data_IF_632907842290
#
_entry.id   IF_632907842290
#
_cell.length_a   1.000
_cell.length_b   1.000
_cell.length_c   1.000
_cell.angle_alpha   90.00
_cell.angle_beta   90.00
_cell.angle_gamma   90.00
#
_symmetry.space_group_name_H-M   'P 1'
#
loop_
_entity.id
_entity.type
_entity.pdbx_description
1 polymer ?
#
# COMPACT_ATOMS: atom_id res chain seq x y z
N UNK A 1 18.63 15.74 -43.66
CA UNK A 1 18.61 16.84 -42.79
C UNK A 1 18.99 17.20 -41.41
N UNK A 2 20.21 15.91 -41.09
CA UNK A 2 20.91 15.87 -39.72
C UNK A 2 21.35 16.89 -39.32
N UNK A 3 21.74 17.56 -39.88
CA UNK A 3 22.25 19.29 -39.60
C UNK A 3 20.93 19.92 -38.68
N UNK A 4 20.18 20.39 -39.27
CA UNK A 4 18.51 20.88 -38.74
C UNK A 4 18.41 20.09 -37.27
N UNK A 5 18.52 19.02 -37.58
CA UNK A 5 17.76 17.74 -36.29
C UNK A 5 19.29 18.13 -35.28
N UNK A 6 20.12 17.85 -34.80
CA UNK A 6 21.25 18.20 -34.20
C UNK A 6 21.17 19.44 -33.81
N UNK A 7 20.33 20.81 -34.42
CA UNK A 7 20.57 21.98 -33.92
C UNK A 7 19.17 21.84 -33.23
N UNK A 8 18.18 21.32 -33.95
CA UNK A 8 17.37 21.38 -32.71
C UNK A 8 17.45 20.82 -31.52
N UNK A 9 17.76 19.87 -31.68
CA UNK A 9 18.15 18.77 -29.91
C UNK A 9 19.09 19.52 -29.00
N UNK A 10 20.22 20.06 -30.07
CA UNK A 10 20.96 20.99 -29.18
C UNK A 10 20.65 22.67 -28.81
N UNK A 11 19.37 23.10 -29.43
CA UNK A 11 18.70 24.29 -28.58
C UNK A 11 17.91 23.95 -28.26
N UNK A 12 17.43 22.71 -27.68
CA UNK A 12 16.54 21.96 -26.64
C UNK A 12 16.61 21.93 -25.73
N UNK A 13 18.13 21.25 -25.87
CA UNK A 13 18.77 21.07 -24.66
C UNK A 13 19.40 22.21 -24.22
N UNK A 14 19.73 23.37 -24.61
CA UNK A 14 20.26 24.70 -23.99
C UNK A 14 19.26 24.89 -23.32
N UNK A 15 17.77 25.28 -23.70
CA UNK A 15 16.87 26.11 -23.53
C UNK A 15 16.19 25.19 -22.31
N UNK A 16 16.16 23.70 -22.32
CA UNK A 16 15.53 23.19 -20.97
C UNK A 16 16.58 23.32 -19.95
N UNK A 17 17.88 23.05 -19.85
CA UNK A 17 18.81 23.39 -19.06
C UNK A 17 18.58 24.64 -18.48
N UNK A 18 18.82 25.61 -19.07
CA UNK A 18 18.48 27.23 -18.76
C UNK A 18 17.31 27.58 -17.80
N UNK A 19 16.08 27.27 -18.38
CA UNK A 19 14.90 26.47 -17.58
C UNK A 19 15.37 26.11 -16.17
N UNK A 20 15.66 24.98 -16.20
CA UNK A 20 15.67 24.20 -15.48
C UNK A 20 16.54 24.68 -14.57
N UNK A 21 17.83 25.22 -14.49
CA UNK A 21 18.57 25.70 -13.59
C UNK A 21 18.87 27.40 -13.07
N UNK A 22 17.49 28.08 -14.12
CA UNK A 22 17.09 29.39 -13.50
C UNK A 22 15.89 28.67 -12.40
N UNK A 23 15.02 28.42 -12.45
CA UNK A 23 14.48 27.01 -11.26
C UNK A 23 15.17 26.62 -9.95
N UNK A 24 16.23 25.69 -10.50
CA UNK A 24 16.81 25.56 -9.19
C UNK A 24 17.78 26.39 -8.25
N UNK A 25 17.78 27.87 -8.73
CA UNK A 25 18.46 28.71 -8.13
C UNK A 25 17.52 29.57 -7.11
N UNK A 26 16.12 29.21 -7.76
CA UNK A 26 14.70 30.25 -6.80
C UNK A 26 14.23 28.95 -5.85
N UNK A 27 14.88 27.89 -5.90
CA UNK A 27 13.97 26.38 -4.85
C UNK A 27 15.47 26.05 -4.24
N UNK A 28 15.04 25.38 -3.10
CA UNK A 28 15.69 24.34 -2.45
C UNK A 28 15.75 22.75 -3.11
N UNK A 29 16.64 22.49 -4.25
CA UNK A 29 16.97 21.67 -4.85
C UNK A 29 18.07 20.61 -3.81
N UNK A 30 17.99 19.52 -3.83
CA UNK A 30 19.04 18.33 -2.91
C UNK A 30 20.05 18.51 -4.79
N UNK A 31 21.11 17.83 -4.32
CA UNK A 31 22.14 18.19 -5.15
C UNK A 31 22.10 17.35 -6.03
N UNK A 32 21.80 16.10 -6.06
CA UNK A 32 21.60 14.76 -6.63
C UNK A 32 20.31 15.25 -7.81
N UNK A 33 19.88 15.80 -7.56
CA UNK A 33 18.63 16.36 -8.84
C UNK A 33 19.33 17.09 -9.84
N UNK A 34 19.78 18.37 -9.65
CA UNK A 34 20.56 18.86 -10.98
C UNK A 34 21.32 18.22 -11.63
N UNK A 35 22.31 17.87 -10.76
CA UNK A 35 23.62 16.54 -11.76
C UNK A 35 22.75 14.99 -12.40
N UNK A 36 22.04 14.90 -11.53
CA UNK A 36 20.84 13.86 -12.80
C UNK A 36 20.38 14.34 -13.72
N UNK A 37 19.40 15.44 -13.52
CA UNK A 37 18.91 16.34 -15.23
C UNK A 37 20.37 16.55 -15.99
N UNK A 38 21.31 17.23 -15.56
CA UNK A 38 23.01 17.51 -16.69
C UNK A 38 23.22 16.09 -17.22
N UNK A 39 23.21 15.49 -16.07
CA UNK A 39 23.84 13.34 -16.59
C UNK A 39 22.78 13.21 -17.72
N UNK A 40 21.81 13.11 -17.47
CA UNK A 40 20.62 12.91 -18.61
C UNK A 40 20.58 13.39 -19.67
N UNK A 41 20.82 15.02 -19.87
CA UNK A 41 21.14 15.26 -21.19
C UNK A 41 22.36 15.21 -21.71
N UNK A 42 23.20 15.26 -21.27
CA UNK A 42 24.52 14.58 -21.53
C UNK A 42 24.34 13.16 -21.90
N UNK A 43 23.71 12.17 -21.89
CA UNK A 43 23.88 10.75 -22.00
C UNK A 43 23.07 10.84 -23.18
N UNK A 44 21.48 11.86 -23.34
CA UNK A 44 20.77 12.53 -24.87
C UNK A 44 21.33 12.74 -25.58
N UNK A 45 22.73 13.75 -25.91
CA UNK A 45 23.37 14.41 -26.61
C UNK A 45 24.59 13.56 -26.73
N UNK A 46 25.38 12.92 -26.13
CA UNK A 46 26.01 11.69 -26.61
C UNK A 46 26.00 10.76 -27.44
N UNK A 47 24.28 10.08 -26.83
CA UNK A 47 23.76 9.13 -27.68
C UNK A 47 23.42 9.34 -29.29
N UNK A 48 23.04 10.89 -29.52
CA UNK A 48 22.18 11.60 -30.95
C UNK A 48 22.52 12.43 -31.91
N UNK A 49 23.89 13.45 -30.68
CA UNK A 49 24.83 13.98 -31.63
C UNK A 49 26.09 13.62 -31.90
N UNK A 50 26.35 12.64 -31.11
CA UNK A 50 27.95 12.35 -31.18
C UNK A 50 28.51 11.37 -31.79
N UNK A 51 29.50 10.74 -31.51
CA UNK A 51 29.89 10.12 -32.47
C UNK A 51 29.41 8.63 -32.78
N UNK A 52 28.27 8.53 -31.61
CA UNK A 52 27.38 7.40 -32.02
C UNK A 52 26.51 7.42 -33.49
N UNK A 53 26.19 8.65 -33.11
CA UNK A 53 25.16 8.41 -34.29
C UNK A 53 25.77 8.64 -35.56
N UNK A 54 26.99 8.90 -35.99
CA UNK A 54 27.18 8.14 -37.09
C UNK A 54 27.70 7.03 -37.23
N UNK A 55 28.07 6.59 -36.45
CA UNK A 55 28.50 5.26 -35.99
C UNK A 55 27.57 4.07 -36.55
N UNK A 56 25.77 4.32 -35.49
CA UNK A 56 24.53 3.84 -35.95
C UNK A 56 24.39 3.27 -37.37
N UNK A 57 24.64 4.39 -37.87
CA UNK A 57 24.40 3.99 -39.24
C UNK A 57 24.75 2.88 -40.13
N UNK A 58 25.96 2.59 -39.63
CA UNK A 58 27.04 1.04 -39.94
C UNK A 58 26.79 0.46 -39.22
N UNK A 59 26.58 0.26 -37.87
CA UNK A 59 26.62 -1.06 -36.90
C UNK A 59 25.21 -0.98 -35.73
N UNK A 60 24.51 -2.32 -36.20
CA UNK A 60 23.72 -2.15 -35.29
C UNK A 60 23.79 -2.29 -34.14
N UNK A 61 24.64 -2.46 -33.67
CA UNK A 61 25.07 -3.12 -31.85
C UNK A 61 25.16 -1.27 -31.35
N UNK A 62 25.50 -0.61 -31.97
CA UNK A 62 25.75 1.13 -31.52
C UNK A 62 24.33 1.37 -31.56
N UNK A 63 23.59 1.40 -32.89
CA UNK A 63 21.97 1.51 -32.84
C UNK A 63 21.50 1.39 -31.61
N UNK A 64 21.63 -0.35 -31.52
CA UNK A 64 20.50 -0.59 -29.96
C UNK A 64 21.51 0.01 -28.68
N UNK A 65 22.72 0.80 -28.77
CA UNK A 65 22.91 1.07 -27.82
C UNK A 65 22.62 2.95 -27.39
N UNK A 66 21.93 3.36 -28.89
CA UNK A 66 21.19 4.63 -28.75
C UNK A 66 20.29 4.75 -27.93
N UNK A 67 19.02 3.54 -28.33
CA UNK A 67 17.83 3.17 -27.75
C UNK A 67 18.09 2.74 -26.39
N UNK A 68 19.33 1.83 -25.79
CA UNK A 68 19.32 1.66 -24.60
C UNK A 68 20.03 3.19 -23.88
N UNK A 69 20.74 3.88 -24.17
CA UNK A 69 20.72 5.42 -23.58
C UNK A 69 19.68 5.72 -23.20
N UNK A 70 18.77 6.06 -24.42
CA UNK A 70 17.43 6.68 -23.96
C UNK A 70 16.60 6.44 -23.11
N UNK A 71 16.55 4.97 -23.27
CA UNK A 71 15.62 4.41 -22.44
C UNK A 71 15.67 3.98 -21.00
N UNK A 72 16.71 3.21 -21.09
CA UNK A 72 17.35 2.89 -19.47
C UNK A 72 18.55 3.77 -18.36
N UNK A 73 18.79 4.99 -19.41
CA UNK A 73 19.85 6.51 -18.49
C UNK A 73 19.72 7.06 -18.62
N UNK A 74 19.05 7.50 -19.91
CA UNK A 74 18.71 9.41 -19.93
C UNK A 74 17.14 9.35 -19.36
N UNK A 75 16.37 8.35 -19.44
CA UNK A 75 14.88 8.79 -19.22
C UNK A 75 14.72 8.54 -17.60
N UNK A 76 15.39 7.99 -16.75
CA UNK A 76 15.49 7.62 -15.53
C UNK A 76 16.45 9.12 -14.61
N UNK A 77 17.42 9.35 -15.35
CA UNK A 77 18.38 10.38 -15.14
C UNK A 77 17.24 11.84 -14.78
N UNK A 78 16.67 11.96 -16.14
CA UNK A 78 15.57 13.07 -16.23
C UNK A 78 14.59 13.24 -15.44
N UNK A 79 13.97 12.03 -15.01
CA UNK A 79 13.07 11.88 -14.44
C UNK A 79 13.28 12.21 -12.73
N UNK A 80 14.20 11.84 -12.55
CA UNK A 80 15.18 12.05 -11.00
C UNK A 80 15.43 13.22 -10.70
N UNK A 81 15.49 14.18 -11.80
CA UNK A 81 15.99 15.68 -11.82
C UNK A 81 14.71 16.44 -11.59
N UNK A 82 13.23 16.19 -11.49
CA UNK A 82 12.31 16.65 -11.36
C UNK A 82 11.80 17.78 -12.13
N UNK A 83 12.29 17.41 -13.68
CA UNK A 83 12.27 18.87 -14.92
C UNK A 83 11.28 19.80 -14.48
N UNK A 84 9.74 18.91 -14.21
CA UNK A 84 8.58 19.72 -14.31
C UNK A 84 8.37 20.44 -13.29
N UNK A 85 9.27 20.13 -12.51
CA UNK A 85 8.93 21.15 -10.50
C UNK A 85 9.92 22.61 -10.76
N UNK A 86 11.38 22.47 -11.30
CA UNK A 86 12.11 23.65 -11.39
C UNK A 86 12.47 24.04 -12.87
N UNK A 87 11.49 23.08 -14.44
CA UNK A 87 11.22 23.75 -14.97
C UNK A 87 9.67 25.01 -14.89
N UNK A 88 8.67 25.12 -14.20
CA UNK A 88 8.23 25.74 -13.78
C UNK A 88 8.06 27.14 -12.97
N UNK A 89 9.37 26.64 -12.15
CA UNK A 89 9.86 27.65 -11.20
C UNK A 89 10.92 28.47 -11.69
N UNK A 90 11.15 28.18 -13.34
CA UNK A 90 12.76 28.47 -14.24
C UNK A 90 11.41 29.95 -15.18
N UNK A 91 10.51 29.76 -15.16
CA UNK A 91 9.35 30.22 -16.01
C UNK A 91 9.35 32.27 -15.09
N UNK A 92 9.00 32.92 -16.11
CA UNK A 92 8.26 34.27 -15.03
C UNK A 92 6.90 33.92 -14.70
N UNK A 93 6.82 35.24 -13.57
CA UNK A 93 5.52 34.45 -12.73
C UNK A 93 4.19 34.75 -13.63
N UNK A 94 3.71 35.37 -14.53
CA UNK A 94 2.85 35.37 -15.85
C UNK A 94 3.30 34.08 -16.29
N UNK A 95 3.82 33.69 -17.30
CA UNK A 95 4.20 32.52 -17.74
C UNK A 95 3.94 31.56 -16.50
N UNK A 96 4.27 31.16 -15.25
CA UNK A 96 4.45 30.04 -14.45
C UNK A 96 2.68 30.38 -13.98
N UNK A 97 1.74 31.02 -14.09
CA UNK A 97 0.42 31.00 -13.92
C UNK A 97 -0.54 30.90 -15.04
N UNK A 98 0.06 31.32 -16.53
CA UNK A 98 -0.82 30.33 -17.19
C UNK A 98 -0.82 28.86 -17.34
N UNK A 99 0.91 28.37 -17.18
CA UNK A 99 1.14 26.91 -17.09
C UNK A 99 0.52 26.54 -16.11
N UNK A 100 0.53 26.87 -14.61
CA UNK A 100 -0.79 26.36 -14.00
C UNK A 100 -2.11 26.30 -13.71
N UNK A 101 -2.96 27.28 -14.51
CA UNK A 101 -4.07 27.30 -14.83
C UNK A 101 -4.38 26.26 -16.24
N UNK A 102 -3.27 26.15 -16.97
CA UNK A 102 -3.73 24.67 -17.89
C UNK A 102 -2.96 22.84 -17.34
N UNK A 103 -2.31 23.12 -16.50
CA UNK A 103 -1.71 22.08 -15.98
C UNK A 103 -2.95 21.57 -14.72
N UNK A 104 -3.66 22.56 -14.34
CA UNK A 104 -4.70 21.98 -13.30
C UNK A 104 -6.16 21.70 -13.90
N UNK A 105 -6.28 21.97 -15.15
CA UNK A 105 -7.51 21.92 -15.68
C UNK A 105 -7.94 20.55 -15.52
N UNK A 106 -9.23 20.15 -15.27
CA UNK A 106 -9.51 18.82 -15.20
C UNK A 106 -9.68 17.79 -16.26
N UNK A 107 -9.78 18.27 -17.18
CA UNK A 107 -9.49 17.55 -18.74
C UNK A 107 -7.92 16.67 -18.52
N UNK A 108 -6.75 18.13 -18.19
CA UNK A 108 -5.40 17.41 -18.46
C UNK A 108 -4.99 16.87 -17.19
N UNK A 109 -5.66 17.25 -15.55
CA UNK A 109 -5.27 16.16 -15.00
C UNK A 109 -5.70 14.51 -15.39
N UNK A 110 -6.98 14.60 -15.60
CA UNK A 110 -7.67 13.56 -15.90
C UNK A 110 -6.94 12.30 -17.00
N UNK A 111 -6.20 13.29 -18.19
CA UNK A 111 -5.69 12.77 -19.41
C UNK A 111 -4.26 12.22 -18.73
N UNK A 112 -3.75 13.05 -17.93
CA UNK A 112 -1.97 13.14 -17.14
C UNK A 112 -2.35 11.61 -16.13
N UNK A 113 -3.41 11.67 -15.52
CA UNK A 113 -3.55 10.51 -14.84
C UNK A 113 -3.85 9.14 -15.37
N UNK A 114 -4.16 9.31 -16.65
CA UNK A 114 -4.87 7.77 -17.59
C UNK A 114 -3.50 7.60 -18.04
N UNK A 115 -2.64 8.67 -18.72
CA UNK A 115 -1.00 8.41 -19.36
C UNK A 115 -0.09 7.98 -18.58
N UNK A 116 -0.36 8.32 -17.71
CA UNK A 116 0.86 8.00 -16.27
C UNK A 116 0.53 6.93 -15.37
N UNK A 117 -1.18 6.10 -16.01
CA UNK A 117 -0.98 4.71 -15.25
C UNK A 117 -0.53 3.29 -15.74
N UNK A 118 0.00 3.01 -14.47
CA UNK A 118 1.00 1.89 -15.11
C UNK A 118 0.61 0.73 -15.79
N UNK A 119 -0.65 0.28 -15.92
CA UNK A 119 -0.81 -0.67 -17.06
C UNK A 119 -0.79 0.27 -18.49
N UNK A 120 -1.28 0.92 -19.01
CA UNK A 120 -1.14 2.02 -19.70
C UNK A 120 0.11 2.27 -20.32
N UNK A 121 0.98 2.72 -19.60
CA UNK A 121 2.73 2.80 -19.88
C UNK A 121 3.14 1.48 -19.89
N UNK A 122 2.90 0.56 -19.08
CA UNK A 122 3.42 -0.77 -19.78
C UNK A 122 2.94 -1.19 -21.16
N UNK A 123 1.88 -0.97 -21.24
CA UNK A 123 1.46 -1.51 -22.71
C UNK A 123 1.75 -0.68 -23.40
N UNK A 124 1.98 0.38 -23.50
CA UNK A 124 2.53 1.82 -24.53
C UNK A 124 3.69 1.22 -24.77
N UNK A 125 4.69 1.83 -23.85
CA UNK A 125 5.90 0.91 -23.65
C UNK A 125 6.25 -0.46 -24.80
N UNK A 126 5.85 -1.50 -24.25
CA UNK A 126 5.57 -2.47 -24.76
C UNK A 126 5.73 -2.59 -26.38
N UNK A 127 4.16 -2.27 -26.96
CA UNK A 127 3.65 -1.69 -28.53
C UNK A 127 5.11 -1.04 -28.83
N UNK A 128 5.06 0.21 -28.54
CA UNK A 128 6.46 1.64 -28.92
C UNK A 128 7.55 0.01 -29.41
N UNK A 129 7.75 -0.35 -28.32
CA UNK A 129 9.54 -0.96 -28.36
C UNK A 129 9.39 -2.39 -29.40
N UNK A 130 8.14 -2.80 -29.52
CA UNK A 130 7.74 -3.79 -30.40
C UNK A 130 7.56 -3.82 -31.77
N UNK A 131 6.46 -2.57 -32.03
CA UNK A 131 6.54 -2.29 -33.00
C UNK A 131 7.79 -1.72 -33.69
N UNK A 132 8.84 -0.78 -33.31
CA UNK A 132 10.02 -0.32 -33.73
C UNK A 132 11.06 -1.60 -34.16
N UNK A 133 10.79 -2.73 -33.81
CA UNK A 133 11.39 -3.68 -34.07
C UNK A 133 11.66 -4.50 -35.18
N UNK A 134 9.84 -4.62 -35.66
CA UNK A 134 9.66 -4.70 -36.94
C UNK A 134 10.32 -4.37 -38.10
N UNK A 135 10.98 -5.72 -38.91
CA UNK A 135 12.08 -5.38 -39.82
C UNK A 135 11.37 -4.37 -41.10
N UNK A 136 9.98 -3.92 -40.83
CA UNK A 136 9.28 -2.91 -42.06
C UNK A 136 9.41 -1.96 -41.07
N UNK A 137 8.94 -1.51 -39.75
CA UNK A 137 9.12 -0.30 -39.77
C UNK A 137 11.08 0.35 -38.65
N UNK A 138 11.58 -0.94 -38.28
CA UNK A 138 12.96 -0.46 -38.27
C UNK A 138 13.89 0.33 -39.55
N UNK A 139 13.97 -0.53 -40.56
CA UNK A 139 14.23 -0.20 -41.80
C UNK A 139 13.34 0.96 -42.09
N UNK A 140 12.30 1.28 -42.69
CA UNK A 140 11.58 2.97 -42.76
C UNK A 140 12.49 3.82 -41.93
N UNK A 141 12.83 3.75 -40.28
CA UNK A 141 13.68 4.62 -39.44
C UNK A 141 14.67 4.93 -40.19
N UNK A 142 15.68 3.43 -40.59
CA UNK A 142 16.94 4.02 -41.03
C UNK A 142 17.29 4.93 -42.50
N UNK A 143 16.43 4.31 -43.06
CA UNK A 143 15.87 5.03 -44.82
C UNK A 143 15.52 6.65 -44.64
N UNK A 144 15.10 7.17 -43.22
CA UNK A 144 13.99 8.31 -42.73
C UNK A 144 14.63 8.92 -41.88
N UNK A 145 15.23 10.18 -42.14
CA UNK A 145 15.83 10.66 -40.28
C UNK A 145 14.64 10.82 -39.91
N UNK A 146 13.27 11.28 -40.35
CA UNK A 146 12.48 11.93 -39.53
C UNK A 146 11.26 11.39 -38.78
N UNK A 147 11.58 9.80 -39.43
CA UNK A 147 10.72 8.58 -38.88
C UNK A 147 12.12 8.11 -37.62
N UNK A 148 12.83 8.38 -38.10
CA UNK A 148 14.00 8.25 -36.68
C UNK A 148 13.90 8.81 -35.84
N UNK A 149 13.79 10.49 -35.52
CA UNK A 149 13.57 11.55 -35.04
C UNK A 149 12.33 10.88 -34.03
N UNK A 150 11.32 10.33 -34.90
CA UNK A 150 9.98 10.00 -34.10
C UNK A 150 10.37 8.77 -33.23
N UNK A 151 11.10 7.63 -34.01
CA UNK A 151 11.55 6.36 -33.18
C UNK A 151 12.25 6.77 -31.84
N UNK A 152 12.65 7.65 -31.81
CA UNK A 152 13.68 7.98 -30.86
C UNK A 152 12.79 8.61 -29.60
N UNK A 153 11.53 9.89 -30.24
CA UNK A 153 11.04 10.43 -29.60
C UNK A 153 10.23 9.42 -28.66
N UNK A 154 9.57 8.36 -29.50
CA UNK A 154 8.77 7.48 -28.58
C UNK A 154 9.67 6.64 -27.77
N UNK A 155 10.32 6.37 -27.97
CA UNK A 155 11.38 5.21 -27.16
C UNK A 155 12.04 6.14 -25.67
N UNK A 156 12.27 7.34 -25.89
CA UNK A 156 12.38 7.96 -24.74
C UNK A 156 11.14 8.57 -24.12
N UNK A 157 10.10 9.13 -24.61
CA UNK A 157 8.72 9.66 -23.70
C UNK A 157 8.30 8.41 -23.15
N UNK A 158 8.19 7.12 -24.07
CA UNK A 158 7.53 6.10 -22.94
C UNK A 158 8.19 5.49 -21.78
N UNK A 159 9.98 5.39 -22.47
CA UNK A 159 10.35 5.60 -20.86
C UNK A 159 10.21 6.40 -20.08
N UNK A 160 10.37 7.53 -20.49
CA UNK A 160 10.52 8.57 -19.43
C UNK A 160 8.42 8.44 -18.51
N UNK A 161 8.08 8.24 -19.39
CA UNK A 161 6.88 7.92 -18.42
C UNK A 161 6.99 6.56 -17.58
N UNK A 162 7.41 5.47 -17.76
CA UNK A 162 7.76 4.31 -17.13
C UNK A 162 8.42 4.60 -15.90
N UNK A 163 9.55 5.61 -16.32
CA UNK A 163 10.66 5.70 -14.84
C UNK A 163 9.26 7.01 -14.18
N UNK A 164 8.72 7.60 -14.60
CA UNK A 164 8.08 8.56 -14.16
C UNK A 164 7.07 7.56 -13.01
N UNK A 165 6.12 6.92 -13.75
CA UNK A 165 5.57 5.84 -12.96
C UNK A 165 6.35 5.47 -11.84
N UNK A 166 7.16 4.71 -11.91
CA UNK A 166 7.58 4.12 -10.70
C UNK A 166 8.44 5.47 -9.76
N UNK A 167 9.66 6.55 -9.87
CA UNK A 167 10.05 7.23 -9.18
C UNK A 167 9.09 8.29 -8.32
N UNK A 168 8.17 9.05 -9.57
CA UNK A 168 7.25 9.88 -8.97
C UNK A 168 5.98 9.64 -9.14
N UNK A 169 5.28 8.01 -9.54
CA UNK A 169 3.79 7.99 -9.46
C UNK A 169 3.95 7.09 -8.76
N UNK A 170 2.43 7.29 -7.92
CA UNK A 170 1.49 6.31 -7.44
C UNK A 170 1.72 5.09 -7.00
N UNK A 171 2.56 4.48 -6.96
CA UNK A 171 2.86 3.05 -6.52
C UNK A 171 2.83 2.96 -4.87
N UNK A 172 2.80 4.14 -4.38
CA UNK A 172 2.54 4.55 -2.81
C UNK A 172 0.75 4.11 -2.75
N UNK A 173 0.18 4.22 -3.34
CA UNK A 173 -1.42 4.60 -3.13
C UNK A 173 -1.67 3.26 -3.58
N UNK A 174 -1.28 2.31 -4.99
CA UNK A 174 -1.23 1.22 -5.18
C UNK A 174 -0.26 0.13 -4.37
N UNK A 175 0.73 0.32 -4.09
CA UNK A 175 1.31 -0.60 -3.19
C UNK A 175 2.79 -0.50 -4.14
N UNK A 176 3.99 -1.36 -3.35
CA UNK A 176 5.09 -1.48 -3.97
C UNK A 176 5.25 -2.20 -4.46
N UNK A 177 4.69 -3.78 -3.89
CA UNK A 177 4.15 -4.76 -5.14
C UNK A 177 3.48 -4.71 -6.48
N UNK A 178 3.01 -4.00 -6.73
CA UNK A 178 2.40 -3.85 -7.66
C UNK A 178 3.51 -2.96 -8.65
N UNK A 179 4.57 -2.19 -8.13
CA UNK A 179 5.79 -1.56 -9.01
C UNK A 179 6.72 -2.73 -9.24
N UNK A 180 6.74 -3.49 -8.34
CA UNK A 180 7.63 -4.54 -9.08
C UNK A 180 7.14 -5.65 -9.74
N UNK A 181 6.02 -6.39 -10.21
CA UNK A 181 5.26 -6.78 -11.05
C UNK A 181 5.36 -5.77 -12.14
N UNK A 182 5.02 -4.38 -12.34
CA UNK A 182 5.55 -4.12 -13.88
C UNK A 182 7.05 -3.63 -14.10
N UNK A 183 7.62 -3.63 -13.15
CA UNK A 183 9.24 -3.73 -13.37
C UNK A 183 9.54 -5.02 -14.14
N UNK A 184 8.71 -5.95 -13.50
CA UNK A 184 8.87 -7.56 -14.02
C UNK A 184 8.53 -8.05 -15.37
N UNK A 185 7.26 -7.13 -15.81
CA UNK A 185 6.79 -7.54 -17.00
C UNK A 185 7.34 -6.72 -17.91
N UNK A 186 8.16 -5.52 -17.45
CA UNK A 186 8.61 -4.41 -18.27
C UNK A 186 10.11 -5.42 -18.92
N UNK A 187 11.11 -6.01 -17.75
CA UNK A 187 12.20 -6.93 -18.05
C UNK A 187 11.96 -7.98 -18.89
N UNK A 188 10.78 -8.67 -18.54
CA UNK A 188 10.43 -10.24 -19.26
C UNK A 188 10.11 -9.60 -20.44
N UNK A 189 9.75 -8.80 -21.66
CA UNK A 189 8.83 -8.10 -22.12
C UNK A 189 10.11 -7.95 -23.53
N UNK A 190 11.14 -7.01 -22.71
CA UNK A 190 12.44 -6.42 -23.39
C UNK A 190 13.05 -7.44 -23.40
N UNK A 191 13.84 -8.60 -22.60
CA UNK A 191 14.52 -9.42 -22.53
C UNK A 191 13.91 -10.76 -23.79
N UNK A 192 12.58 -10.93 -23.74
CA UNK A 192 12.36 -11.74 -24.91
C UNK A 192 13.07 -11.16 -26.04
N UNK A 193 12.39 -9.92 -26.29
CA UNK A 193 12.94 -8.89 -27.65
C UNK A 193 14.41 -9.04 -27.65
N UNK A 194 15.24 -9.34 -26.65
CA UNK A 194 16.87 -9.12 -27.09
C UNK A 194 17.03 -10.12 -27.28
N UNK A 195 16.61 -11.74 -26.65
CA UNK A 195 16.83 -12.56 -26.86
C UNK A 195 16.49 -13.06 -28.24
N UNK A 196 15.64 -12.77 -28.58
CA UNK A 196 14.97 -12.92 -30.08
C UNK A 196 15.82 -12.66 -31.24
N UNK A 197 16.18 -11.47 -30.82
CA UNK A 197 17.22 -10.74 -31.84
C UNK A 197 18.79 -11.53 -31.73
N UNK A 198 18.90 -12.14 -30.26
CA UNK A 198 20.53 -12.92 -30.09
C UNK A 198 20.38 -14.04 -30.87
N UNK A 199 19.33 -14.71 -30.46
CA UNK A 199 19.15 -16.55 -30.56
C UNK A 199 18.76 -16.09 -32.83
N UNK A 200 18.67 -14.96 -33.15
CA UNK A 200 17.98 -14.78 -34.38
C UNK A 200 19.41 -15.71 -35.75
N UNK A 201 18.64 -16.43 -36.70
CA UNK A 201 19.28 -17.83 -37.51
C UNK A 201 19.90 -17.14 -38.89
N UNK A 202 18.60 -15.81 -39.01
CA UNK A 202 18.49 -15.58 -40.32
C UNK A 202 18.77 -13.55 -40.07
N UNK A 203 19.42 -12.80 -40.63
CA UNK A 203 19.41 -11.19 -40.80
C UNK A 203 18.09 -10.70 -40.50
N UNK A 204 17.94 -10.10 -39.77
CA UNK A 204 16.24 -9.56 -39.57
C UNK A 204 16.44 -7.73 -40.57
N UNK A 205 17.35 -7.27 -40.61
CA UNK A 205 17.80 -5.79 -41.13
C UNK A 205 18.48 -6.03 -42.27
N UNK A 206 18.29 -6.05 -43.45
CA UNK A 206 19.15 -6.01 -44.33
C UNK A 206 20.15 -5.08 -44.51
N UNK A 207 19.62 -3.69 -44.30
CA UNK A 207 20.66 -2.53 -44.24
C UNK A 207 21.81 -2.97 -43.48
N UNK A 208 22.04 -3.94 -42.00
CA UNK A 208 23.26 -4.17 -41.57
C UNK A 208 23.83 -5.62 -42.52
N UNK A 209 24.97 -5.46 -42.47
CA UNK A 209 25.31 -6.81 -43.12
C UNK A 209 25.86 -7.79 -42.46
N UNK A 210 26.41 -7.83 -41.02
CA UNK A 210 26.95 -8.66 -40.18
C UNK A 210 25.56 -9.49 -38.91
N UNK A 211 25.48 -10.65 -39.03
CA UNK A 211 24.87 -11.36 -38.51
C UNK A 211 25.68 -11.39 -36.88
N UNK A 212 26.99 -11.02 -36.89
CA UNK A 212 27.55 -11.10 -35.37
C UNK A 212 27.16 -9.80 -34.75
N UNK A 213 26.64 -8.81 -35.48
CA UNK A 213 26.55 -7.19 -35.25
C UNK A 213 25.20 -7.48 -34.50
N UNK A 214 23.85 -7.97 -35.18
CA UNK A 214 22.76 -8.49 -34.99
C UNK A 214 22.65 -9.05 -33.63
N UNK A 215 23.34 -10.11 -33.60
CA UNK A 215 23.77 -10.84 -32.01
C UNK A 215 24.16 -10.30 -30.67
N UNK A 216 25.05 -9.04 -31.09
CA UNK A 216 25.57 -8.23 -30.05
C UNK A 216 24.94 -7.14 -30.01
N UNK A 217 23.48 -7.01 -30.55
CA UNK A 217 22.91 -5.97 -30.53
C UNK A 217 21.79 -6.15 -29.44
N UNK A 218 21.41 -7.35 -29.91
CA UNK A 218 20.47 -8.29 -29.09
C UNK A 218 21.03 -8.57 -27.48
N UNK A 219 22.41 -9.02 -27.51
CA UNK A 219 23.16 -8.73 -26.06
C UNK A 219 23.02 -7.00 -25.48
N UNK A 220 22.64 -6.35 -26.43
CA UNK A 220 23.16 -4.95 -25.80
C UNK A 220 22.10 -4.61 -25.09
N UNK A 221 20.89 -4.97 -25.87
CA UNK A 221 19.15 -4.67 -25.43
C UNK A 221 19.01 -5.27 -24.63
N UNK A 222 19.88 -6.56 -23.81
CA UNK A 222 19.49 -7.55 -22.86
C UNK A 222 19.74 -7.99 -21.66
N UNK A 223 20.75 -7.71 -21.37
CA UNK A 223 21.93 -7.77 -20.05
C UNK A 223 21.81 -6.48 -19.47
N UNK A 224 22.04 -5.13 -20.20
CA UNK A 224 21.79 -4.00 -19.57
C UNK A 224 20.63 -3.45 -18.95
N UNK A 225 19.64 -3.87 -19.94
CA UNK A 225 18.40 -3.70 -19.51
C UNK A 225 17.79 -4.55 -18.05
N UNK A 226 18.04 -5.77 -18.19
CA UNK A 226 17.98 -6.89 -17.27
C UNK A 226 18.68 -6.62 -15.82
N UNK A 227 19.50 -5.69 -16.11
CA UNK A 227 20.37 -5.59 -14.81
C UNK A 227 19.66 -4.35 -13.94
N UNK A 228 19.24 -3.21 -14.89
CA UNK A 228 19.23 -2.06 -14.13
C UNK A 228 17.69 -2.53 -13.82
N UNK A 229 16.37 -3.06 -14.58
CA UNK A 229 15.32 -3.65 -14.11
C UNK A 229 15.04 -4.66 -12.96
N UNK A 230 16.54 -5.29 -12.72
CA UNK A 230 16.53 -6.34 -11.56
C UNK A 230 17.11 -5.36 -10.37
N UNK A 231 17.98 -4.24 -10.61
CA UNK A 231 18.30 -3.33 -9.70
C UNK A 231 16.82 -2.89 -9.20
N UNK A 232 16.06 -2.10 -9.79
CA UNK A 232 15.27 -1.48 -9.44
C UNK A 232 14.21 -2.37 -9.13
N UNK A 233 14.05 -3.82 -9.80
CA UNK A 233 13.06 -4.01 -8.70
C UNK A 233 13.44 -4.69 -7.32
N UNK A 234 14.55 -5.10 -7.02
CA UNK A 234 15.55 -5.50 -6.02
C UNK A 234 15.20 -4.16 -4.79
N UNK A 235 15.68 -2.48 -4.94
CA UNK A 235 15.10 -1.34 -4.33
C UNK A 235 13.93 -1.45 -4.33
N UNK A 236 12.60 -1.69 -5.05
CA UNK A 236 11.27 -1.81 -4.50
C UNK A 236 10.99 -2.86 -3.60
N UNK A 237 11.39 -4.12 -4.06
CA UNK A 237 11.47 -4.87 -2.79
C UNK A 237 11.51 -4.87 -1.72
N UNK A 238 12.80 -4.39 -1.35
CA UNK A 238 13.40 -3.53 -0.17
C UNK A 238 12.36 -2.70 0.80
N UNK A 239 12.37 -1.40 -0.21
CA UNK A 239 11.14 0.08 0.02
C UNK A 239 9.76 -0.99 0.41
N UNK A 240 9.15 -2.16 -0.24
CA UNK A 240 8.39 -2.76 0.20
C UNK A 240 8.29 -3.41 1.56
N UNK A 241 9.32 -4.21 1.65
CA UNK A 241 9.82 -4.47 2.83
C UNK A 241 9.83 -3.73 4.19
N UNK A 242 10.39 -2.61 4.14
CA UNK A 242 10.56 -2.04 5.07
C UNK A 242 9.18 -1.06 5.38
N UNK A 243 8.22 -0.74 4.38
CA UNK A 243 6.56 -0.07 4.47
C UNK A 243 6.00 -1.49 5.54
N UNK A 244 5.81 -2.74 4.97
CA UNK A 244 5.30 -3.44 5.62
C UNK A 244 5.58 -3.85 7.00
N UNK A 245 7.28 -3.34 7.62
CA UNK A 245 7.20 -3.43 9.02
C UNK A 245 6.82 -2.38 9.96
N UNK A 246 6.65 -1.29 9.27
CA UNK A 246 6.21 0.28 9.53
C UNK A 246 4.58 0.29 9.70
N UNK A 247 3.76 -0.41 8.98
CA UNK A 247 2.55 -0.72 9.15
C UNK A 247 2.50 -1.82 9.99
N UNK A 248 3.41 -2.67 10.02
CA UNK A 248 2.97 -4.04 11.44
C UNK A 248 3.11 -3.37 12.41
N UNK A 249 4.00 -2.40 12.66
CA UNK A 249 4.38 -1.82 13.99
C UNK A 249 3.34 -0.70 14.07
N UNK A 250 2.75 0.30 13.44
CA UNK A 250 1.61 0.84 13.65
C UNK A 250 0.32 0.32 14.16
N UNK A 251 -0.01 -0.92 13.48
CA UNK A 251 -0.94 -1.98 13.64
C UNK A 251 -0.55 -2.28 14.94
N UNK A 252 0.22 -2.80 15.49
CA UNK A 252 0.33 -3.50 16.76
C UNK A 252 -0.04 -2.64 17.74
N UNK A 253 0.52 -1.13 17.75
CA UNK A 253 -0.22 0.05 18.50
C UNK A 253 -1.53 -0.14 18.80
N UNK A 254 -2.37 0.47 17.71
CA UNK A 254 -3.89 0.44 17.76
C UNK A 254 -4.10 -0.78 18.14
N UNK A 255 -4.16 -1.77 17.70
CA UNK A 255 -4.47 -3.28 19.02
C UNK A 255 -4.62 -3.13 20.13
N UNK A 256 -2.96 -2.48 20.66
CA UNK A 256 -2.52 -2.90 22.01
C UNK A 256 -3.56 -1.89 22.85
N UNK A 257 -3.84 -0.41 22.01
CA UNK A 257 -4.50 0.60 22.93
C UNK A 257 -6.37 0.01 22.45
N UNK A 258 -6.73 -0.37 21.61
CA UNK A 258 -8.38 -1.00 21.83
C UNK A 258 -8.40 -1.90 22.68
N UNK A 259 -7.73 -3.33 22.79
CA UNK A 259 -7.77 -3.92 24.05
C UNK A 259 -7.77 -3.35 25.39
N UNK A 260 -6.40 -2.21 25.70
CA UNK A 260 -6.50 -1.38 26.96
C UNK A 260 -7.98 -0.76 27.02
N UNK A 261 -8.27 -0.59 26.15
CA UNK A 261 -9.48 0.54 26.53
C UNK A 261 -10.88 -0.54 26.45
N UNK A 262 -10.71 -1.78 26.07
CA UNK A 262 -11.96 -2.53 26.30
C UNK A 262 -11.38 -3.27 27.66
N UNK A 263 -10.53 -3.43 28.31
CA UNK A 263 -10.34 -3.81 29.60
C UNK A 263 -10.69 -2.78 30.71
N UNK A 264 -10.56 -1.53 30.20
CA UNK A 264 -10.56 -0.14 31.04
C UNK A 264 -12.11 -0.72 30.90
N UNK A 265 -12.76 -0.20 29.84
CA UNK A 265 -14.50 0.02 29.79
C UNK A 265 -15.31 -1.43 30.63
N UNK A 266 -14.56 -2.92 30.26
CA UNK A 266 -14.78 -3.79 31.12
C UNK A 266 -15.17 -3.69 32.54
N UNK A 267 -14.24 -3.07 33.02
CA UNK A 267 -13.79 -2.98 34.66
C UNK A 267 -14.71 -1.64 35.19
N UNK A 268 -14.91 -0.59 34.35
CA UNK A 268 -16.26 0.21 34.76
C UNK A 268 -17.66 -0.23 34.84
N UNK A 269 -17.72 -1.19 34.02
CA UNK A 269 -19.26 -1.59 33.72
C UNK A 269 -18.91 -2.54 34.96
N UNK A 270 -18.19 -3.43 35.25
CA UNK A 270 -18.12 -4.01 36.57
C UNK A 270 -18.58 -3.91 37.89
N UNK A 271 -17.78 -2.27 38.00
CA UNK A 271 -18.26 -1.43 38.71
C UNK A 271 -19.49 -1.21 39.80
N UNK A 272 -20.23 -0.84 38.15
CA UNK A 272 -21.27 0.12 38.21
C UNK A 272 -22.69 -1.44 38.94
N UNK A 273 -22.30 -2.37 38.18
CA UNK A 273 -23.42 -3.63 38.54
C UNK A 273 -22.98 -3.90 40.32
N UNK A 274 -22.13 -3.63 40.70
CA UNK A 274 -21.53 -3.93 42.31
C UNK A 274 -22.08 -3.28 42.94
N UNK A 275 -22.02 -1.66 42.51
CA UNK A 275 -22.85 -0.60 43.12
C UNK A 275 -24.14 -0.74 42.70
N UNK A 276 -24.96 -0.84 41.63
CA UNK A 276 -26.23 -1.26 41.75
C UNK A 276 -26.90 -2.21 42.71
N UNK A 277 -26.06 -3.73 42.62
CA UNK A 277 -26.57 -4.58 43.27
C UNK A 277 -26.83 -4.27 45.57
N UNK A 278 -25.42 -3.33 45.29
CA UNK A 278 -25.16 -2.72 46.46
C UNK A 278 -26.41 -2.17 47.66
N UNK A 279 -27.01 -1.10 46.19
CA UNK A 279 -28.19 -0.07 46.55
C UNK A 279 -29.47 -0.69 46.41
N UNK A 280 -30.06 -1.79 45.76
CA UNK A 280 -30.99 -2.31 45.25
C UNK A 280 -31.44 -3.11 47.10
N UNK A 281 -29.92 -4.22 47.32
CA UNK A 281 -30.16 -5.17 48.28
C UNK A 281 -29.85 -4.76 49.74
N UNK A 282 -29.44 -3.55 49.96
CA UNK A 282 -28.27 -3.41 51.36
C UNK A 282 -27.67 -4.22 51.39
N UNK A 283 -26.73 -4.89 50.71
CA UNK A 283 -26.01 -6.16 51.14
C UNK A 283 -24.54 -5.91 50.12
N UNK A 284 -23.56 -7.08 50.79
CA UNK A 284 -22.60 -6.68 49.74
C UNK A 284 -22.26 -8.02 49.26
N UNK A 285 -21.95 -8.02 48.14
CA UNK A 285 -21.90 -9.16 46.90
C UNK A 285 -20.55 -10.27 47.13
N UNK A 286 -19.43 -9.40 47.78
CA UNK A 286 -18.24 -10.47 48.15
C UNK A 286 -18.73 -11.06 49.58
N UNK A 287 -19.13 -10.67 50.53
CA UNK A 287 -19.94 -11.35 51.26
C UNK A 287 -20.90 -12.20 51.00
N UNK A 288 -21.74 -12.08 50.10
CA UNK A 288 -22.81 -12.86 49.65
C UNK A 288 -22.02 -14.33 49.18
N UNK A 289 -20.90 -13.86 47.98
CA UNK A 289 -20.72 -15.19 47.10
C UNK A 289 -19.74 -16.09 48.36
N UNK A 290 -19.22 -15.71 49.89
CA UNK A 290 -19.04 -16.39 50.77
C UNK A 290 -19.80 -17.64 51.58
N UNK A 291 -20.83 -16.68 51.49
CA UNK A 291 -22.33 -16.85 52.32
C UNK A 291 -22.99 -18.42 51.57
N UNK A 292 -23.09 -18.11 50.12
CA UNK A 292 -23.47 -18.66 49.14
C UNK A 292 -22.78 -20.53 49.14
N UNK A 293 -21.36 -20.52 49.56
CA UNK A 293 -20.58 -21.26 49.35
C UNK A 293 -20.93 -21.88 50.76
N UNK A 294 -20.95 -21.11 51.83
CA UNK A 294 -20.96 -21.60 53.82
C UNK A 294 -22.15 -22.14 53.30
N UNK A 295 -23.68 -21.89 53.02
CA UNK A 295 -24.71 -22.31 52.73
C UNK A 295 -25.24 -23.48 51.82
N UNK A 296 -23.88 -23.92 51.51
CA UNK A 296 -23.74 -25.02 50.33
C UNK A 296 -24.99 -25.23 48.65
N UNK A 297 -25.23 -23.41 48.46
CA UNK A 297 -26.00 -23.34 47.42
C UNK A 297 -25.56 -24.25 45.95
N UNK A 298 -24.27 -24.47 45.93
CA UNK A 298 -23.56 -24.72 44.69
C UNK A 298 -23.65 -26.40 44.43
N UNK A 299 -24.26 -26.80 45.81
CA UNK A 299 -24.46 -28.48 45.49
C UNK A 299 -25.81 -28.53 44.67
N UNK A 300 -26.41 -27.88 44.21
CA UNK A 300 -27.92 -27.60 43.56
C UNK A 300 -27.82 -26.60 42.39
N UNK A 301 -27.07 -25.17 42.46
CA UNK A 301 -27.06 -24.42 41.78
C UNK A 301 -25.96 -24.28 40.71
N UNK A 302 -26.22 -24.02 39.30
CA UNK A 302 -24.85 -23.12 38.84
C UNK A 302 -24.55 -21.77 38.99
N UNK A 303 -23.94 -21.33 39.54
CA UNK A 303 -23.53 -20.27 40.00
C UNK A 303 -22.14 -19.55 40.03
N UNK A 304 -22.01 -18.65 38.53
CA UNK A 304 -20.61 -18.18 38.10
C UNK A 304 -19.76 -17.20 39.37
N UNK A 305 -18.94 -17.59 38.95
CA UNK A 305 -17.69 -16.86 40.21
C UNK A 305 -17.67 -17.54 41.41
N UNK A 306 -18.88 -18.18 41.80
CA UNK A 306 -18.90 -18.80 43.22
C UNK A 306 -17.80 -20.59 42.67
N UNK A 307 -16.52 -20.87 43.51
CA UNK A 307 -16.05 -21.75 43.32
C UNK A 307 -16.74 -23.10 43.37
N UNK A 308 -17.14 -24.11 42.71
CA UNK A 308 -17.35 -25.71 42.79
C UNK A 308 -18.77 -25.29 42.39
N UNK A 309 -19.33 -24.45 42.20
CA UNK A 309 -21.12 -24.09 41.86
C UNK A 309 -21.56 -24.52 40.65
N UNK A 310 -21.49 -25.89 40.43
CA UNK A 310 -21.57 -26.54 38.70
C UNK A 310 -23.11 -27.49 39.13
N UNK A 311 -23.55 -27.64 39.91
CA UNK A 311 -24.80 -28.06 40.02
C UNK A 311 -26.22 -27.75 38.86
N UNK A 312 -27.00 -28.67 38.91
CA UNK A 312 -28.15 -28.84 38.12
C UNK A 312 -29.13 -29.00 38.96
N UNK A 313 -29.66 -29.43 39.67
CA UNK A 313 -31.01 -29.98 40.31
C UNK A 313 -31.42 -28.92 40.55
N UNK A 314 -31.00 -27.66 40.89
CA UNK A 314 -31.82 -26.52 40.28
C UNK A 314 -31.37 -25.60 39.21
N UNK A 315 -32.65 -24.33 38.88
CA UNK A 315 -32.11 -23.59 37.59
C UNK A 315 -30.72 -23.04 37.66
N UNK A 316 -30.22 -22.76 36.88
CA UNK A 316 -28.81 -21.66 36.74
C UNK A 316 -29.01 -20.10 37.33
N UNK A 317 -28.25 -19.87 38.33
CA UNK A 317 -28.13 -18.48 38.82
C UNK A 317 -27.54 -17.22 37.89
N UNK A 318 -27.20 -17.35 36.85
CA UNK A 318 -26.52 -16.58 35.81
C UNK A 318 -27.00 -15.69 35.42
N UNK A 319 -27.95 -15.30 35.32
CA UNK A 319 -29.03 -14.21 34.96
C UNK A 319 -29.97 -13.84 35.92
N UNK A 320 -29.92 -14.19 37.03
CA UNK A 320 -30.99 -13.92 38.05
C UNK A 320 -31.25 -12.63 38.50
N UNK A 321 -30.48 -11.10 38.62
CA UNK A 321 -30.69 -10.18 38.76
C UNK A 321 -31.30 -9.46 37.39
N UNK A 322 -31.34 -10.73 36.46
CA UNK A 322 -32.51 -9.43 35.20
C UNK A 322 -33.54 -10.48 35.12
N UNK A 323 -33.65 -11.50 35.85
CA UNK A 323 -35.30 -12.71 36.02
C UNK A 323 -36.65 -11.60 36.11
N UNK A 324 -37.72 -11.83 35.68
CA UNK A 324 -38.74 -11.49 36.37
C UNK A 324 -39.16 -11.95 37.21
N UNK A 325 -39.48 -13.13 37.53
CA UNK A 325 -39.95 -14.05 38.49
C UNK A 325 -39.46 -14.99 38.62
N UNK A 326 -38.98 -15.28 40.28
CA UNK A 326 -38.29 -16.60 41.10
C UNK A 326 -39.86 -17.34 41.24
N UNK A 327 -39.38 -18.25 41.54
CA UNK A 327 -40.25 -20.10 41.77
C UNK A 327 -40.95 -20.14 40.41
N UNK A 328 -40.70 -18.85 39.27
CA UNK A 328 -41.85 -19.48 38.63
C UNK A 328 -43.25 -18.75 38.93
N UNK A 329 -43.13 -17.45 39.59
CA UNK A 329 -44.41 -17.06 40.26
C UNK A 329 -44.32 -15.86 40.79
N UNK A 330 -43.14 -15.90 41.65
CA UNK A 330 -43.01 -14.55 42.79
C UNK A 330 -42.27 -13.46 42.20
N UNK A 331 -42.51 -12.43 41.99
CA UNK A 331 -41.68 -11.03 41.31
C UNK A 331 -40.59 -10.75 41.89
N UNK A 332 -39.30 -11.34 41.16
CA UNK A 332 -38.23 -10.96 41.42
C UNK A 332 -37.90 -9.34 41.70
N UNK A 333 -38.11 -8.96 43.25
CA UNK A 333 -37.33 -8.20 44.05
C UNK A 333 -36.21 -8.07 45.01
N UNK A 334 -35.33 -7.39 45.53
CA UNK A 334 -34.39 -7.87 46.54
C UNK A 334 -35.08 -8.32 47.96
N UNK A 335 -36.43 -7.81 47.99
CA UNK A 335 -37.30 -8.47 49.21
C UNK A 335 -37.91 -9.90 49.38
N UNK A 336 -38.52 -10.18 47.88
CA UNK A 336 -38.92 -11.02 47.68
C UNK A 336 -37.84 -12.17 47.39
N UNK A 337 -36.64 -11.98 46.88
CA UNK A 337 -35.08 -13.24 46.76
C UNK A 337 -34.96 -13.07 48.20
N UNK A 338 -34.54 -12.83 49.32
CA UNK A 338 -34.14 -12.71 50.18
C UNK A 338 -35.30 -13.41 51.09
N UNK A 339 -36.50 -13.41 51.00
CA UNK A 339 -37.58 -14.31 51.48
C UNK A 339 -37.11 -15.53 51.21
N UNK A 340 -37.53 -15.87 49.80
CA UNK A 340 -37.68 -16.74 49.06
C UNK A 340 -36.36 -17.40 49.90
N UNK A 341 -34.92 -17.26 50.05
CA UNK A 341 -33.54 -17.75 50.05
C UNK A 341 -33.79 -18.43 51.63
N UNK A 342 -34.65 -17.58 52.19
CA UNK A 342 -34.65 -17.72 53.76
C UNK A 342 -35.68 -18.65 54.04
N UNK A 343 -36.59 -18.76 53.52
CA UNK A 343 -37.86 -20.17 53.42
C UNK A 343 -38.62 -20.18 52.22
N UNK A 344 -37.96 -20.96 51.19
CA UNK A 344 -38.57 -21.26 49.96
C UNK A 344 -40.00 -21.99 50.21
N UNK A 345 -40.03 -22.98 51.47
CA UNK A 345 -41.36 -23.43 52.01
C UNK A 345 -42.46 -22.79 52.66
N UNK A 346 -41.60 -22.04 53.07
CA UNK A 346 -43.28 -20.92 53.33
C UNK A 346 -43.83 -20.56 52.31
N UNK A 347 -43.52 -19.74 51.23
CA UNK A 347 -43.48 -19.59 50.32
C UNK A 347 -44.36 -20.53 49.02
N UNK A 348 -43.70 -21.59 48.86
CA UNK A 348 -44.20 -22.75 48.39
C UNK A 348 -44.02 -24.10 49.14
N UNK A 349 -44.91 -24.37 49.43
CA UNK A 349 -45.22 -25.65 50.28
C UNK A 349 -44.66 -26.69 49.91
N UNK A 350 -44.55 -26.76 48.29
CA UNK A 350 -44.07 -27.92 47.54
C UNK A 350 -42.82 -27.56 47.07
N UNK A 351 -41.97 -26.66 47.12
CA UNK A 351 -40.68 -26.35 46.73
C UNK A 351 -40.27 -27.18 47.13
N UNK A 352 -38.92 -28.07 46.16
CA UNK A 352 -37.86 -29.06 46.66
C UNK A 352 -36.81 -28.03 47.14
N UNK A 353 -36.30 -27.15 47.16
CA UNK A 353 -35.93 -25.87 47.54
C UNK A 353 -35.67 -26.33 49.24
N UNK A 354 -34.98 -26.24 50.50
CA UNK A 354 -35.02 -26.49 51.61
C UNK A 354 -35.41 -25.36 52.30
N UNK A 355 -36.02 -25.15 53.21
CA UNK A 355 -35.59 -23.79 54.55
C UNK A 355 -33.75 -23.95 54.90
N UNK A 356 -33.24 -22.91 54.14
CA UNK A 356 -32.03 -22.48 54.39
C UNK A 356 -31.54 -22.17 55.78
N UNK A 357 -32.70 -21.57 56.43
CA UNK A 357 -32.24 -20.25 57.68
C UNK A 357 -31.44 -19.51 57.45
N UNK A 358 -31.11 -18.80 56.33
CA UNK A 358 -29.94 -17.72 56.54
C UNK A 358 -30.08 -16.67 57.42
N UNK A 359 -29.48 -16.31 57.72
CA UNK A 359 -29.54 -15.08 58.76
C UNK A 359 -30.14 -13.39 57.70
N UNK A 360 -30.63 -12.82 58.47
CA UNK A 360 -30.99 -11.74 57.68
C UNK A 360 -29.78 -10.82 56.79
N UNK A 361 -28.56 -10.67 57.75
CA UNK A 361 -27.96 -10.28 56.88
C UNK A 361 -27.15 -11.39 55.69
N UNK A 362 -27.01 -12.25 55.85
CA UNK A 362 -26.61 -13.46 54.65
C UNK A 362 -27.37 -13.40 53.62
N UNK A 363 -28.91 -13.50 54.00
CA UNK A 363 -29.89 -13.33 52.73
C UNK A 363 -29.76 -11.87 52.15
N UNK A 364 -29.53 -10.42 53.12
CA UNK A 364 -28.76 -9.47 51.85
C UNK A 364 -28.08 -9.38 51.30
N UNK A 365 -26.68 -9.86 51.71
CA UNK A 365 -25.43 -10.30 51.28
C UNK A 365 -25.54 -11.24 49.70
N UNK A 366 -26.22 -12.51 50.50
CA UNK A 366 -26.35 -12.87 49.01
C UNK A 366 -27.13 -13.07 47.38
N UNK A 367 -28.44 -11.84 47.85
CA UNK A 367 -29.38 -11.43 46.99
C UNK A 367 -28.54 -10.13 46.57
N UNK A 368 -27.74 -9.69 46.88
CA UNK A 368 -26.32 -8.76 46.56
C UNK A 368 -25.84 -8.91 45.42
N UNK A 369 -24.99 -10.17 45.76
CA UNK A 369 -23.98 -11.32 44.40
C UNK A 369 -24.71 -11.60 43.45
N UNK A 370 -25.97 -12.09 44.05
CA UNK A 370 -27.34 -12.44 42.92
C UNK A 370 -27.92 -11.60 41.59
N UNK A 371 -27.94 -10.53 42.27
CA UNK A 371 -28.18 -9.45 41.39
C UNK A 371 -26.86 -8.68 40.74
N UNK A 372 -25.69 -9.10 40.61
CA UNK A 372 -24.74 -8.99 39.43
C UNK A 372 -24.81 -9.58 38.65
N UNK A 373 -25.27 -10.78 38.80
CA UNK A 373 -25.86 -11.63 37.99
C UNK A 373 -26.44 -10.96 36.73
N UNK A 374 -26.38 -10.44 35.87
CA UNK A 374 -27.11 -9.90 35.06
C UNK A 374 -26.79 -10.20 33.27
#
# INVERSE_FOLDING_TARGET
MRLVFDILVTLAMIASLTLYFRGVRSTKARVYEPIAFAAGWLTIFAALVGPMDTLSDVLFAVHMTQHELLMIVAAPLIVIGRPMIYGLWGLSPSARANVLAITRAPAVLKTWRAITGPVVVLIVHAIVLWAWHIPFAFEGALHNETIHAVQHLMFFVTAALFWWAIIQGRYGRLGYGVAVFFVFATAMHTSILGALLFFAHGRWYPSYHSMEDQQLAGLIMWIPSGLIFIVAGLALFAAWLGESERRAKASSFTTLLMLLLFCACANEYRGDRIAEARQLTGGEPERGKTAIQRYGCGTCHTIPGVPGAKATVGPPLDQIGVRTYLAGHLINTPANLMKWIRAPQSIDPKSAMPDMFVTERDGRDIAAYLYTLK
#
